data_IF_464442935908
#
_entry.id   IF_464442935908
#
_cell.length_a   1.000
_cell.length_b   1.000
_cell.length_c   1.000
_cell.angle_alpha   90.00
_cell.angle_beta   90.00
_cell.angle_gamma   90.00
#
_symmetry.space_group_name_H-M   'P 1'
#
loop_
_entity.id
_entity.type
_entity.pdbx_description
1 polymer ?
#
# COMPACT_ATOMS: atom_id res chain seq x y z
N UNK A 1 -8.62 0.06 10.34
CA UNK A 1 -8.54 -0.31 9.83
C UNK A 1 -9.35 -1.87 9.43
N UNK A 2 -9.49 -2.73 8.66
CA UNK A 2 -10.07 -3.62 8.11
C UNK A 2 -9.15 -4.86 8.43
N UNK A 3 -9.23 -5.99 8.83
CA UNK A 3 -8.71 -6.87 8.68
C UNK A 3 -9.16 -8.27 7.75
N UNK A 4 -7.99 -8.83 7.01
CA UNK A 4 -8.48 -9.83 6.17
C UNK A 4 -7.41 -11.25 6.55
N UNK A 5 -7.72 -12.41 6.39
CA UNK A 5 -6.65 -13.90 6.28
C UNK A 5 -6.67 -14.40 4.91
N UNK A 6 -5.69 -14.39 4.37
CA UNK A 6 -5.21 -14.49 3.49
C UNK A 6 -4.00 -15.59 3.19
N UNK A 7 -4.17 -16.50 4.41
CA UNK A 7 -2.56 -17.46 4.50
C UNK A 7 -1.78 -16.53 5.48
N UNK A 8 -1.85 -15.23 5.68
CA UNK A 8 -1.14 -14.08 6.21
C UNK A 8 -2.21 -12.73 6.94
N UNK A 9 -1.87 -12.08 7.28
CA UNK A 9 -2.79 -11.12 7.91
C UNK A 9 -2.58 -10.05 7.02
N UNK A 10 -3.30 -9.03 6.55
CA UNK A 10 -3.47 -8.41 5.57
C UNK A 10 -4.85 -7.03 6.20
N UNK A 11 -4.25 -5.68 6.67
CA UNK A 11 -4.61 -4.68 7.16
C UNK A 11 -4.69 -3.47 5.88
N UNK A 12 -6.28 -3.16 6.01
CA UNK A 12 -6.64 -2.37 4.82
C UNK A 12 -7.15 -1.46 5.58
N UNK A 13 -6.60 0.26 5.25
CA UNK A 13 -7.00 1.75 5.75
C UNK A 13 -6.98 2.38 4.76
N UNK A 14 -8.16 3.14 4.37
CA UNK A 14 -8.68 4.46 3.62
C UNK A 14 -8.57 5.40 4.22
N UNK A 15 -8.21 6.55 3.49
CA UNK A 15 -7.89 7.97 3.90
C UNK A 15 -8.73 8.71 2.68
N UNK A 16 -9.41 9.80 2.98
CA UNK A 16 -10.07 10.49 2.01
C UNK A 16 -9.32 12.34 2.81
N UNK A 17 -9.74 13.07 1.81
CA UNK A 17 -9.11 14.74 1.53
C UNK A 17 -7.83 14.31 2.01
N UNK A 18 -7.06 13.49 1.13
CA UNK A 18 -5.28 13.70 1.49
C UNK A 18 -4.83 14.41 1.12
N UNK A 19 -3.95 15.49 1.45
CA UNK A 19 -3.29 16.82 1.36
C UNK A 19 -1.90 16.61 1.31
N UNK A 20 -1.03 15.77 1.63
CA UNK A 20 0.25 15.45 1.79
C UNK A 20 0.70 14.26 1.01
N UNK A 21 0.41 14.14 -0.29
CA UNK A 21 -0.03 12.98 -1.13
C UNK A 21 1.50 13.09 -1.93
N UNK A 22 2.13 14.30 -2.00
CA UNK A 22 3.72 14.36 -2.75
C UNK A 22 4.57 13.98 -1.75
N UNK A 23 4.93 14.44 -0.24
CA UNK A 23 5.15 13.88 0.65
C UNK A 23 5.78 11.91 0.80
N UNK A 24 4.39 11.81 0.97
CA UNK A 24 4.02 10.65 1.05
C UNK A 24 4.80 9.78 -0.19
N UNK A 25 4.14 9.80 -1.81
CA UNK A 25 4.90 9.51 -2.31
C UNK A 25 6.87 9.77 -2.38
N UNK A 26 7.47 11.07 -1.85
CA UNK A 26 8.30 11.04 -1.81
C UNK A 26 9.17 9.69 -0.66
N UNK A 27 8.45 10.13 0.31
CA UNK A 27 8.77 9.29 1.65
C UNK A 27 8.65 7.61 1.11
N UNK A 28 7.82 6.93 0.32
CA UNK A 28 8.06 6.12 -0.08
C UNK A 28 9.09 5.45 -1.19
N UNK A 29 9.83 6.41 -2.00
CA UNK A 29 10.55 6.18 -2.83
C UNK A 29 11.93 6.61 -2.38
N UNK A 30 11.74 7.25 -0.98
CA UNK A 30 13.48 7.16 -0.08
C UNK A 30 13.56 5.82 0.91
N UNK A 31 12.44 4.90 0.75
CA UNK A 31 12.10 4.31 1.76
C UNK A 31 11.99 4.48 3.64
N UNK A 32 11.44 5.84 3.55
CA UNK A 32 11.19 6.47 5.03
C UNK A 32 10.19 5.59 5.40
N UNK A 33 8.91 5.26 4.83
CA UNK A 33 7.95 4.50 5.39
C UNK A 33 8.41 3.37 5.97
N UNK A 34 8.17 3.47 7.55
CA UNK A 34 8.45 2.67 8.12
C UNK A 34 7.78 2.22 9.45
N UNK A 35 7.05 1.38 9.52
CA UNK A 35 6.97 -0.19 8.80
C UNK A 35 6.79 0.20 7.27
N UNK A 36 6.76 -0.47 6.06
CA UNK A 36 6.71 -0.90 5.02
C UNK A 36 5.12 -0.44 4.64
N UNK A 37 4.75 0.44 4.02
CA UNK A 37 3.02 0.59 3.57
C UNK A 37 2.81 0.26 2.18
N UNK A 38 2.05 -0.64 1.73
CA UNK A 38 1.39 -0.43 -0.03
C UNK A 38 0.81 0.86 -0.24
N UNK A 39 0.44 1.29 -0.90
CA UNK A 39 -0.45 3.05 -1.16
C UNK A 39 -1.26 2.80 -2.85
N UNK A 40 -2.56 2.64 -2.60
CA UNK A 40 -2.56 2.43 -3.64
C UNK A 40 -4.06 3.79 -3.97
N UNK A 41 -4.27 4.54 -5.03
CA UNK A 41 -5.04 5.00 -5.81
C UNK A 41 -6.47 4.67 -5.15
N UNK A 42 -7.42 4.42 -4.37
CA UNK A 42 -8.58 4.23 -3.88
C UNK A 42 -9.46 4.83 -4.88
N UNK A 43 -9.15 5.61 -5.77
CA UNK A 43 -10.72 6.06 -6.72
C UNK A 43 -10.54 5.22 -7.72
N UNK A 44 -9.46 4.17 -8.19
CA UNK A 44 -8.93 3.67 -9.31
C UNK A 44 -10.01 1.66 -8.55
N UNK A 45 -10.41 1.69 -7.61
CA UNK A 45 -10.75 0.59 -6.94
C UNK A 45 -12.15 0.22 -6.37
N UNK A 46 -12.71 -0.27 -7.09
CA UNK A 46 -14.39 0.18 -7.37
C UNK A 46 -15.06 -1.37 -6.19
N UNK A 47 -13.69 -2.37 -5.81
CA UNK A 47 -14.53 -2.98 -4.54
C UNK A 47 -13.09 -3.97 -3.89
N UNK A 48 -13.37 -4.20 -2.87
CA UNK A 48 -11.56 -4.89 -2.46
C UNK A 48 -10.93 -5.97 -2.59
N UNK A 49 -12.54 -7.03 -3.47
CA UNK A 49 -11.64 -8.13 -3.80
C UNK A 49 -10.70 -8.24 -4.87
N UNK A 50 -10.62 -7.21 -5.45
CA UNK A 50 -9.18 -7.25 -6.60
C UNK A 50 -7.91 -7.02 -5.52
N UNK A 51 -8.32 -6.17 -4.60
CA UNK A 51 -7.01 -5.98 -4.18
C UNK A 51 -6.84 -7.02 -3.40
N UNK A 52 -7.99 -7.80 -2.66
CA UNK A 52 -7.28 -9.37 -2.00
C UNK A 52 -6.67 -10.25 -2.89
N UNK A 53 -7.50 -10.40 -4.00
CA UNK A 53 -6.59 -11.45 -4.98
C UNK A 53 -5.20 -11.02 -5.22
N UNK A 54 -4.69 -9.79 -5.69
CA UNK A 54 -3.56 -8.75 -6.21
C UNK A 54 -2.29 -9.51 -4.45
N UNK A 55 -3.04 -8.86 -2.86
CA UNK A 55 -2.26 -9.33 -1.96
C UNK A 55 -1.77 -10.96 -1.84
N UNK A 56 -2.86 -11.56 -2.51
CA UNK A 56 -2.86 -12.94 -1.99
C UNK A 56 -1.91 -13.28 -3.07
N UNK A 57 -1.94 -12.83 -3.95
CA UNK A 57 -0.78 -13.45 -5.10
C UNK A 57 0.73 -12.85 -4.87
N UNK A 58 0.51 -11.93 -4.17
CA UNK A 58 1.71 -11.11 -3.53
C UNK A 58 2.36 -12.24 -2.50
N UNK A 59 1.90 -12.38 -1.78
CA UNK A 59 2.07 -13.08 -0.42
C UNK A 59 2.69 -14.42 -1.05
N UNK A 60 2.23 -15.11 -1.75
CA UNK A 60 2.48 -16.45 -2.61
C UNK A 60 3.50 -16.24 -3.82
N UNK A 61 4.04 -15.22 -4.34
CA UNK A 61 5.26 -14.34 -4.70
C UNK A 61 6.24 -14.47 -3.81
N UNK A 62 5.92 -14.14 -2.47
CA UNK A 62 6.68 -13.76 -1.61
C UNK A 62 7.43 -15.32 -0.90
N UNK A 63 6.71 -16.00 -0.40
CA UNK A 63 6.38 -17.45 -0.47
C UNK A 63 7.46 -18.68 -1.09
N UNK A 64 7.64 -18.26 -2.44
CA UNK A 64 8.10 -18.46 -3.48
C UNK A 64 9.34 -18.15 -3.75
N UNK A 65 10.15 -16.77 -3.16
CA UNK A 65 11.12 -16.05 -3.55
C UNK A 65 11.15 -15.61 -4.89
N UNK A 66 10.14 -15.58 -5.54
CA UNK A 66 9.35 -14.80 -6.85
C UNK A 66 8.84 -13.48 -7.27
N UNK A 67 9.11 -13.04 -6.55
CA UNK A 67 8.51 -11.39 -6.55
C UNK A 67 8.96 -10.84 -7.75
N UNK A 68 8.13 -9.84 -8.13
CA UNK A 68 8.78 -9.58 -9.46
C UNK A 68 9.51 -7.82 -9.27
N UNK A 69 8.82 -7.40 -8.13
CA UNK A 69 9.08 -6.04 -7.65
C UNK A 69 9.99 -5.98 -6.66
N UNK A 70 10.66 -5.58 -6.37
CA UNK A 70 11.58 -4.76 -5.14
C UNK A 70 10.71 -5.90 -3.59
N UNK A 71 9.51 -5.73 -3.50
CA UNK A 71 9.19 -5.66 -1.80
C UNK A 71 7.46 -6.28 -1.97
N UNK A 72 7.16 -6.64 -0.90
CA UNK A 72 6.12 -7.18 -1.14
C UNK A 72 4.84 -6.62 -1.30
N UNK A 73 4.76 -5.16 -1.03
CA UNK A 73 3.91 -4.25 -0.94
C UNK A 73 3.95 -3.07 -1.91
N UNK A 74 5.06 -3.51 -2.89
CA UNK A 74 5.44 -3.24 -4.31
C UNK A 74 4.66 -3.92 -5.36
N UNK A 75 4.50 -5.11 -5.22
CA UNK A 75 4.17 -6.30 -5.59
C UNK A 75 2.62 -6.55 -5.53
N UNK A 76 1.63 -5.90 -4.78
CA UNK A 76 0.41 -5.43 -4.56
C UNK A 76 0.21 -4.85 -5.72
N UNK A 77 0.66 -3.73 -6.07
CA UNK A 77 0.27 -2.34 -6.30
C UNK A 77 0.61 -3.03 -7.92
N UNK A 78 1.45 -4.00 -8.10
CA UNK A 78 1.86 -4.33 -9.46
C UNK A 78 0.97 -5.24 -10.28
N UNK A 79 0.71 -6.25 -9.00
CA UNK A 79 -0.56 -6.96 -9.29
C UNK A 79 -1.64 -6.89 -9.52
N UNK A 80 -1.84 -5.45 -8.70
CA UNK A 80 -3.28 -4.63 -8.90
C UNK A 80 -3.63 -4.14 -10.35
N UNK A 81 -2.37 -3.59 -11.41
CA UNK A 81 -2.55 -3.08 -12.44
C UNK A 81 -2.78 -4.42 -13.59
N UNK A 82 -2.62 -5.21 -13.41
CA UNK A 82 -2.46 -6.14 -14.62
C UNK A 82 -1.60 -6.28 -15.76
N UNK A 83 -0.75 -5.11 -15.24
CA UNK A 83 0.16 -4.51 -16.12
C UNK A 83 1.67 -5.32 -16.44
N UNK A 84 1.98 -5.73 -17.41
CA UNK A 84 3.71 -6.14 -17.15
C UNK A 84 4.73 -5.21 -16.75
N UNK A 85 4.58 -3.81 -17.01
CA UNK A 85 5.36 -3.21 -16.82
C UNK A 85 5.64 -2.58 -15.39
N UNK A 86 6.05 -2.79 -14.50
CA UNK A 86 6.49 -2.63 -13.31
C UNK A 86 5.97 -0.85 -13.09
N UNK A 87 7.29 0.03 -13.20
CA UNK A 87 7.15 1.29 -13.73
C UNK A 87 5.56 1.92 -13.60
N UNK A 88 4.86 1.05 -14.96
CA UNK A 88 3.70 1.86 -15.43
C UNK A 88 2.64 1.90 -14.00
N UNK A 89 2.77 0.12 -13.80
CA UNK A 89 1.70 0.00 -12.59
C UNK A 89 1.51 0.49 -11.23
N UNK A 90 3.19 0.92 -11.10
CA UNK A 90 3.29 1.97 -10.16
C UNK A 90 2.37 3.14 -9.98
N UNK A 91 3.28 3.63 -11.46
CA UNK A 91 2.35 5.14 -11.51
C UNK A 91 0.97 4.85 -11.85
N UNK A 92 0.17 4.45 -12.52
CA UNK A 92 -1.47 4.25 -12.88
C UNK A 92 -2.19 3.70 -11.26
N UNK A 93 -1.57 2.88 -10.77
CA UNK A 93 -2.61 2.39 -9.17
C UNK A 93 -2.30 2.42 -7.69
N UNK A 94 -0.54 3.21 -8.32
CA UNK A 94 -0.40 3.44 -6.60
C UNK A 94 -0.81 5.00 -6.38
N UNK A 95 -0.40 5.94 -5.61
CA UNK A 95 -0.24 7.16 -4.94
C UNK A 95 1.09 8.23 -6.25
N UNK A 96 0.26 8.89 -6.48
CA UNK A 96 1.05 10.04 -7.30
C UNK A 96 0.65 11.89 -6.46
N UNK A 97 1.26 12.27 -6.94
CA UNK A 97 1.27 13.76 -6.80
C UNK A 97 -0.30 14.47 -6.87
N UNK A 98 -0.96 14.53 -5.68
CA UNK A 98 -2.72 15.34 -6.59
C UNK A 98 -3.63 13.77 -5.69
N UNK A 99 -3.01 12.77 -5.52
CA UNK A 99 -3.98 11.54 -4.51
C UNK A 99 -4.42 11.94 -3.48
N UNK A 100 -6.26 12.58 -3.54
CA UNK A 100 -6.65 12.49 -2.26
C UNK A 100 -7.25 11.20 -1.44
N UNK A 101 -7.09 10.51 -2.48
CA UNK A 101 -8.24 9.16 -1.59
C UNK A 101 -7.37 8.04 -2.21
N UNK A 102 -7.03 7.36 -0.84
CA UNK A 102 -6.03 6.72 -0.65
C UNK A 102 -6.21 5.35 -0.35
N UNK A 103 -5.73 4.21 -0.19
CA UNK A 103 -6.06 2.82 0.34
C UNK A 103 -4.65 2.16 0.60
N UNK A 104 -4.55 2.08 1.84
CA UNK A 104 -2.89 1.93 2.69
C UNK A 104 -3.41 0.32 3.33
N UNK A 105 -2.62 -0.59 2.45
CA UNK A 105 -2.37 -2.21 2.42
C UNK A 105 -0.92 -2.58 3.49
N UNK A 106 -1.06 -2.94 4.48
CA UNK A 106 -0.26 -3.67 5.75
C UNK A 106 -0.27 -5.32 5.89
N UNK A 107 0.76 -5.61 5.18
CA UNK A 107 1.16 -7.34 5.92
C UNK A 107 1.56 -7.29 7.62
N UNK A 108 1.05 -8.22 7.95
CA UNK A 108 1.22 -8.77 9.33
C UNK A 108 1.48 -7.73 10.31
N UNK A 109 0.87 -6.67 10.12
CA UNK A 109 0.37 -5.34 11.28
C UNK A 109 -0.06 -6.18 12.27
N UNK A 110 0.69 -5.83 13.95
CA UNK A 110 0.50 -5.77 15.09
C UNK A 110 -0.68 -4.94 15.57
N UNK A 111 -1.69 -5.76 16.41
CA UNK A 111 -2.96 -4.89 16.65
C UNK A 111 -2.18 -3.39 17.35
N UNK A 112 -1.33 -3.00 17.89
CA UNK A 112 -0.81 -2.21 18.30
C UNK A 112 -0.62 -1.04 17.15
N UNK A 113 0.26 -1.75 16.64
CA UNK A 113 1.08 -1.29 15.17
C UNK A 113 -0.22 -0.34 14.35
N UNK A 114 -0.84 -0.82 14.25
CA UNK A 114 -2.06 -0.98 13.17
C UNK A 114 -2.85 0.30 13.18
N UNK A 115 -3.11 0.88 14.50
CA UNK A 115 -3.69 2.40 14.42
C UNK A 115 -2.36 3.77 14.39
N UNK A 116 -1.52 3.51 14.78
CA UNK A 116 -0.18 4.62 15.59
C UNK A 116 0.30 4.64 13.92
N UNK A 117 0.50 3.59 13.38
CA UNK A 117 1.57 4.06 12.40
C UNK A 117 1.48 4.68 11.49
N UNK A 118 0.08 3.58 10.87
CA UNK A 118 -0.68 4.03 9.31
C UNK A 118 -1.50 5.27 9.61
N UNK A 119 -2.21 5.89 10.76
CA UNK A 119 -2.70 7.15 11.01
C UNK A 119 -1.80 7.89 10.78
N UNK A 120 -0.60 7.97 11.44
CA UNK A 120 0.53 9.38 11.57
C UNK A 120 1.28 9.64 10.38
N UNK A 121 1.14 8.53 9.35
CA UNK A 121 1.20 8.85 8.07
C UNK A 121 0.34 9.61 7.41
N UNK A 122 -0.87 9.91 7.76
CA UNK A 122 -2.06 10.80 6.63
C UNK A 122 -2.25 11.73 7.55
N UNK A 123 -1.99 12.45 9.04
CA UNK A 123 -2.50 13.53 10.00
C UNK A 123 -1.01 14.34 10.27
N UNK A 124 -1.01 15.38 9.46
CA UNK A 124 -0.20 15.93 9.94
C UNK A 124 1.29 16.11 10.48
N UNK A 125 1.56 14.88 10.44
CA UNK A 125 2.98 14.60 11.94
C UNK A 125 3.52 13.02 11.10
N UNK A 126 4.00 13.71 10.04
CA UNK A 126 4.73 13.05 9.33
C UNK A 126 6.37 13.52 9.59
N UNK A 127 6.86 13.43 10.58
CA UNK A 127 8.04 13.23 11.07
C UNK A 127 9.17 14.41 11.38
N UNK A 128 9.18 15.20 12.39
CA UNK A 128 10.21 16.34 12.55
C UNK A 128 10.85 15.23 13.39
N UNK A 129 11.91 14.15 12.76
CA UNK A 129 13.40 14.08 13.24
C UNK A 129 14.39 13.77 11.86
#
# INVERSE_FOLDING_TARGET
MKEFDLGGRLSLALFADVTNSKELLQAMQEGRLKPEVALLNASLIPDVFPVLVAAHKAFLAKARESLTTRTLHSEVVYNYSGSKHITESLKRCGVSDGTTYILAARFDASPDEVGSSVLVLFTEELLFN
#
